data_IF_846434385732
#
_entry.id   IF_846434385732
#
_cell.length_a   1.000
_cell.length_b   1.000
_cell.length_c   1.000
_cell.angle_alpha   90.00
_cell.angle_beta   90.00
_cell.angle_gamma   90.00
#
_symmetry.space_group_name_H-M   'P 1'
#
loop_
_entity.id
_entity.type
_entity.pdbx_description
1 polymer ?
#
# COMPACT_ATOMS: atom_id res chain seq x y z
N UNK A 1 25.85 8.64 12.40
CA UNK A 1 26.67 8.90 11.24
C UNK A 1 25.79 9.43 10.55
N UNK A 2 25.21 10.15 10.48
CA UNK A 2 24.19 11.38 10.30
C UNK A 2 24.64 11.89 8.17
N UNK A 3 24.36 11.21 7.33
CA UNK A 3 24.84 12.02 6.43
C UNK A 3 23.94 12.94 5.74
N UNK A 4 25.03 14.19 5.63
CA UNK A 4 24.28 15.58 5.13
C UNK A 4 24.35 15.26 3.28
N UNK A 5 23.24 15.56 2.60
CA UNK A 5 23.19 16.35 1.57
C UNK A 5 22.58 18.00 1.78
N UNK A 6 23.21 18.79 1.58
CA UNK A 6 23.06 19.95 1.27
C UNK A 6 22.45 19.92 -0.40
N UNK A 7 21.14 20.73 0.12
CA UNK A 7 20.26 21.18 -1.77
C UNK A 7 20.28 22.52 -1.30
N UNK A 8 20.75 23.15 -2.55
CA UNK A 8 20.69 24.98 -2.64
C UNK A 8 19.46 25.20 -2.14
N UNK A 9 19.13 26.57 -1.57
CA UNK A 9 17.88 27.71 -2.01
C UNK A 9 17.82 27.78 -3.25
N UNK A 10 16.81 27.55 -3.98
CA UNK A 10 16.07 28.46 -5.44
C UNK A 10 15.34 28.98 -4.87
N UNK A 11 15.23 30.39 -5.47
CA UNK A 11 14.66 31.54 -4.89
C UNK A 11 14.11 31.86 -6.68
N UNK A 12 12.53 32.27 -6.51
CA UNK A 12 11.17 32.71 -6.66
C UNK A 12 10.53 33.00 -5.96
N UNK A 13 10.18 34.28 -5.45
CA UNK A 13 8.61 34.34 -4.73
C UNK A 13 7.82 34.02 -6.12
N UNK A 14 6.68 33.28 -6.32
CA UNK A 14 5.02 34.05 -6.40
C UNK A 14 4.39 33.73 -5.21
N UNK A 15 3.29 34.95 -4.95
CA UNK A 15 2.59 34.81 -4.02
C UNK A 15 2.04 33.54 -4.08
N UNK A 16 1.79 32.82 -2.62
CA UNK A 16 1.10 31.88 -2.56
C UNK A 16 -0.42 31.65 -2.56
N UNK A 17 -1.05 30.77 -3.71
CA UNK A 17 -2.41 31.15 -3.88
C UNK A 17 -2.72 30.05 -2.79
N UNK A 18 -3.48 30.53 -1.53
CA UNK A 18 -4.56 30.30 -0.63
C UNK A 18 -4.76 28.48 -0.91
N UNK A 19 -3.96 27.24 -0.03
CA UNK A 19 -4.16 25.98 0.04
C UNK A 19 -6.33 26.03 -0.75
N UNK A 20 -6.65 25.58 -1.63
CA UNK A 20 -7.94 25.05 -2.07
C UNK A 20 -8.91 24.33 -0.81
N UNK A 21 -7.81 23.79 -0.21
CA UNK A 21 -8.40 22.60 1.25
C UNK A 21 -9.10 23.47 2.44
N UNK A 22 -9.94 22.66 3.19
CA UNK A 22 -10.32 23.29 4.58
C UNK A 22 -8.75 22.57 5.12
N UNK A 23 -8.52 23.26 6.46
CA UNK A 23 -7.38 22.43 7.18
C UNK A 23 -7.63 20.73 7.52
N UNK A 24 -7.61 20.24 6.63
CA UNK A 24 -7.56 19.14 6.65
C UNK A 24 -5.77 18.84 7.60
N UNK A 25 -6.75 17.98 8.64
CA UNK A 25 -5.60 17.40 9.71
C UNK A 25 -3.98 17.32 8.92
N UNK A 26 -3.25 17.86 9.90
CA UNK A 26 -1.99 18.55 9.90
C UNK A 26 -1.38 16.84 9.80
N UNK A 27 -1.25 16.57 8.64
CA UNK A 27 -0.46 15.51 8.08
C UNK A 27 0.39 16.21 6.85
N UNK A 28 1.62 15.70 7.51
CA UNK A 28 3.09 16.12 6.63
C UNK A 28 3.00 15.66 4.99
N UNK A 29 1.86 14.96 4.49
CA UNK A 29 1.56 14.46 3.25
C UNK A 29 0.24 13.23 2.79
N UNK A 30 0.32 12.95 1.68
CA UNK A 30 -0.49 12.02 1.11
C UNK A 30 0.24 10.75 0.15
N UNK A 31 0.04 9.63 0.46
CA UNK A 31 -0.03 8.92 -0.59
C UNK A 31 -1.19 8.09 -1.33
N UNK A 32 -0.87 8.51 -2.97
CA UNK A 32 -2.01 8.46 -3.85
C UNK A 32 -2.12 6.71 -4.23
N UNK A 33 -3.04 6.26 -4.05
CA UNK A 33 -3.07 4.69 -3.72
C UNK A 33 -3.37 4.19 -5.68
N UNK A 34 -2.27 3.81 -6.37
CA UNK A 34 -2.37 3.50 -7.64
C UNK A 34 -2.16 2.14 -7.81
N UNK A 35 -3.23 1.08 -6.79
CA UNK A 35 -2.67 -0.29 -7.15
C UNK A 35 -4.15 -1.19 -6.30
N UNK A 36 -4.08 -2.30 -6.35
CA UNK A 36 -5.25 -3.34 -6.50
C UNK A 36 -6.74 -3.14 -6.63
N UNK A 37 -6.59 -2.89 -8.32
CA UNK A 37 -8.13 -2.73 -8.45
C UNK A 37 -8.51 -1.74 -8.68
N UNK A 38 -8.17 -0.69 -7.89
CA UNK A 38 -8.95 0.93 -7.19
C UNK A 38 -8.26 1.76 -8.82
N UNK A 39 -9.08 2.97 -8.77
CA UNK A 39 -9.43 3.81 -9.97
C UNK A 39 -8.21 3.58 -10.74
N UNK A 40 -6.75 4.30 -10.22
CA UNK A 40 -5.81 4.55 -10.88
C UNK A 40 -5.10 3.33 -11.71
N UNK A 41 -4.90 2.12 -10.61
CA UNK A 41 -4.46 0.79 -11.14
C UNK A 41 -5.61 0.21 -12.73
N UNK A 42 -7.28 0.66 -13.02
CA UNK A 42 -8.11 0.44 -13.28
C UNK A 42 -7.26 1.34 -14.62
N UNK A 43 -7.39 2.64 -14.96
CA UNK A 43 -7.10 3.18 -15.84
C UNK A 43 -5.72 2.60 -16.32
N UNK A 44 -4.94 2.59 -15.67
CA UNK A 44 -3.47 1.79 -15.59
C UNK A 44 -3.24 0.34 -16.43
N UNK A 45 -4.80 -0.40 -16.28
CA UNK A 45 -4.69 -1.59 -16.74
C UNK A 45 -5.38 -1.48 -17.83
N UNK A 46 -4.54 -2.79 -18.85
CA UNK A 46 -5.02 -2.30 -20.65
C UNK A 46 -6.56 -3.28 -20.51
N UNK A 47 -6.55 -4.28 -19.40
CA UNK A 47 -7.87 -4.92 -19.72
C UNK A 47 -9.26 -4.74 -19.15
N UNK A 48 -8.73 -3.67 -18.28
CA UNK A 48 -10.01 -2.65 -17.63
C UNK A 48 -10.42 -1.44 -18.51
N UNK A 49 -8.97 -1.08 -18.96
CA UNK A 49 -9.11 0.48 -19.28
C UNK A 49 -9.10 0.10 -21.00
N UNK A 50 -10.58 -0.40 -21.55
CA UNK A 50 -10.30 -0.26 -23.04
C UNK A 50 -10.74 1.21 -24.08
N UNK A 51 -10.75 2.17 -23.36
CA UNK A 51 -10.63 3.73 -23.80
C UNK A 51 -9.94 3.54 -25.37
N UNK A 52 -10.67 4.54 -26.34
CA UNK A 52 -10.01 4.98 -26.97
C UNK A 52 -9.35 6.66 -27.34
N UNK A 53 -10.26 6.98 -26.26
CA UNK A 53 -9.63 8.42 -25.97
C UNK A 53 -8.07 8.82 -25.49
N UNK A 54 -7.70 10.23 -25.20
CA UNK A 54 -6.67 10.51 -24.49
C UNK A 54 -5.94 10.03 -23.36
N UNK A 55 -7.35 8.63 -22.94
CA UNK A 55 -6.95 8.56 -21.56
C UNK A 55 -6.64 7.11 -21.60
N UNK A 56 -6.64 6.15 -22.34
CA UNK A 56 -6.56 4.76 -22.99
C UNK A 56 -5.46 4.53 -24.33
N UNK A 57 -5.57 3.42 -24.29
CA UNK A 57 -4.60 2.42 -25.39
C UNK A 57 -2.95 2.41 -24.79
N UNK A 58 -2.35 3.67 -25.39
CA UNK A 58 -1.36 3.40 -25.06
C UNK A 58 -0.72 3.61 -23.39
N UNK A 59 0.71 3.05 -23.04
CA UNK A 59 0.84 3.17 -21.43
C UNK A 59 0.71 4.95 -21.17
N UNK A 60 1.14 5.32 -21.72
CA UNK A 60 1.22 6.92 -22.00
C UNK A 60 -0.01 7.61 -21.32
N UNK A 61 -1.00 7.21 -22.32
CA UNK A 61 -2.15 7.69 -21.94
C UNK A 61 -3.48 6.94 -20.65
N UNK A 62 -2.89 6.02 -20.49
CA UNK A 62 -3.52 5.32 -19.56
C UNK A 62 -2.60 5.63 -18.46
N UNK A 63 -1.65 5.91 -18.16
CA UNK A 63 -1.14 6.60 -16.84
C UNK A 63 -1.10 8.30 -16.60
N UNK A 64 -1.72 9.09 -17.67
CA UNK A 64 -2.31 10.20 -17.85
C UNK A 64 -3.16 10.76 -16.24
N UNK A 65 -4.05 10.14 -16.11
CA UNK A 65 -4.96 10.29 -14.97
C UNK A 65 -3.98 10.56 -13.53
N UNK A 66 -2.92 9.64 -13.39
CA UNK A 66 -2.13 9.35 -12.45
C UNK A 66 -1.29 10.42 -12.50
N UNK A 67 -0.32 10.55 -13.57
CA UNK A 67 0.48 11.84 -13.65
C UNK A 67 -0.11 13.11 -13.36
N UNK A 68 -0.95 13.46 -14.00
CA UNK A 68 -2.20 14.69 -13.76
C UNK A 68 -2.32 14.75 -11.96
N UNK A 69 -2.83 13.80 -11.45
CA UNK A 69 -3.29 13.74 -10.57
C UNK A 69 -2.40 14.26 -8.99
N UNK A 70 -1.07 13.65 -9.45
CA UNK A 70 0.25 14.21 -8.52
C UNK A 70 0.71 15.36 -9.17
N UNK A 71 0.72 16.13 -10.11
CA UNK A 71 0.74 17.08 -10.35
C UNK A 71 0.09 18.27 -9.86
N UNK A 72 -1.41 18.16 -10.03
CA UNK A 72 -2.49 18.53 -9.42
C UNK A 72 -2.48 19.15 -7.56
N UNK A 73 -1.87 17.92 -7.01
CA UNK A 73 -1.65 17.35 -5.63
C UNK A 73 -0.32 18.33 -5.38
N UNK A 74 0.73 17.77 -5.97
CA UNK A 74 2.26 19.23 -6.28
C UNK A 74 2.00 20.62 -6.25
N UNK A 75 1.07 20.63 -7.03
CA UNK A 75 1.22 21.98 -7.21
C UNK A 75 -0.42 22.97 -5.77
N UNK A 76 -1.10 22.42 -5.59
CA UNK A 76 -1.92 22.20 -4.80
C UNK A 76 -1.02 22.25 -2.83
N UNK A 77 -0.18 21.99 -3.04
CA UNK A 77 0.33 21.56 -1.73
C UNK A 77 2.48 22.46 -1.52
N UNK A 78 2.83 22.59 -0.31
CA UNK A 78 4.35 22.88 -0.02
C UNK A 78 4.95 22.13 -0.73
N UNK A 79 6.25 22.57 -0.58
CA UNK A 79 7.42 21.84 -1.32
C UNK A 79 8.07 20.68 -0.08
N UNK A 80 7.89 21.04 0.92
CA UNK A 80 7.78 20.12 2.33
C UNK A 80 6.64 18.99 2.58
N UNK A 81 5.88 19.08 1.99
CA UNK A 81 4.25 17.90 1.40
C UNK A 81 4.74 16.97 0.93
N UNK A 82 4.62 15.75 1.73
CA UNK A 82 5.37 14.65 1.06
C UNK A 82 4.55 13.48 0.23
N UNK A 83 4.60 13.37 -1.24
CA UNK A 83 3.27 12.29 -1.89
C UNK A 83 4.23 11.59 -2.33
N UNK A 84 3.60 10.34 -1.82
CA UNK A 84 3.76 9.05 -2.06
C UNK A 84 3.27 8.46 -2.90
N UNK A 85 3.50 7.53 -3.61
CA UNK A 85 2.32 6.51 -5.01
C UNK A 85 2.96 5.23 -4.52
N UNK A 86 1.09 4.34 -4.07
CA UNK A 86 1.32 2.82 -4.01
C UNK A 86 1.19 2.37 -5.24
N UNK A 87 2.22 1.62 -5.85
CA UNK A 87 1.92 0.96 -7.62
C UNK A 87 1.92 -0.44 -7.04
N UNK A 88 1.22 -1.05 -8.05
CA UNK A 88 1.04 -2.54 -8.56
C UNK A 88 2.69 -2.55 -8.94
N UNK A 89 3.24 -3.92 -8.77
CA UNK A 89 4.27 -4.76 -9.17
C UNK A 89 4.07 -5.14 -10.70
N UNK A 90 2.69 -5.83 -10.44
CA UNK A 90 2.17 -6.41 -11.76
C UNK A 90 0.33 -6.56 -11.46
N UNK A 91 -0.37 -6.72 -12.21
CA UNK A 91 -1.80 -7.10 -11.84
C UNK A 91 -1.86 -8.91 -12.00
N UNK A 92 -0.44 -9.78 -12.51
CA UNK A 92 -0.61 -11.00 -12.26
C UNK A 92 -1.85 -11.83 -12.93
N UNK A 93 -2.32 -11.21 -14.48
CA UNK A 93 -2.98 -11.55 -15.58
C UNK A 93 -2.74 -11.46 -17.19
N UNK A 94 -3.23 -12.67 -17.88
CA UNK A 94 -2.21 -12.14 -19.38
C UNK A 94 -2.61 -11.16 -19.83
N UNK A 95 -1.70 -10.34 -20.00
CA UNK A 95 -2.01 -9.14 -20.92
C UNK A 95 -2.86 -7.99 -20.04
N UNK A 96 -2.56 -7.94 -18.83
CA UNK A 96 -2.94 -7.15 -17.92
C UNK A 96 -1.52 -6.01 -18.05
N UNK A 97 -1.69 -5.62 -16.88
CA UNK A 97 -0.31 -4.24 -15.93
C UNK A 97 0.61 -5.25 -15.74
N UNK A 98 1.51 -5.40 -16.60
CA UNK A 98 2.76 -5.86 -16.02
C UNK A 98 4.20 -5.49 -15.44
N UNK A 99 5.14 -5.79 -15.18
CA UNK A 99 6.52 -5.36 -14.87
C UNK A 99 6.96 -3.98 -15.23
N UNK A 100 7.02 -4.31 -17.03
CA UNK A 100 7.51 -3.37 -17.93
C UNK A 100 6.68 -2.11 -17.96
N UNK A 101 5.51 -2.02 -17.67
CA UNK A 101 4.34 -1.05 -17.50
C UNK A 101 4.57 -0.36 -16.42
N UNK A 102 4.60 -0.80 -14.88
CA UNK A 102 5.33 -0.89 -14.09
C UNK A 102 6.35 0.42 -13.04
N UNK A 103 7.39 -0.02 -14.09
CA UNK A 103 8.69 0.18 -14.30
C UNK A 103 8.73 1.91 -15.04
N UNK A 104 8.11 1.42 -16.10
CA UNK A 104 7.78 2.88 -16.85
C UNK A 104 6.92 3.56 -16.45
N UNK A 105 5.79 3.28 -15.68
CA UNK A 105 5.14 4.36 -14.73
C UNK A 105 5.77 5.19 -13.55
N UNK A 106 6.67 3.77 -12.73
CA UNK A 106 7.39 4.41 -11.85
C UNK A 106 8.79 5.43 -12.09
N UNK A 107 9.56 5.33 -13.56
CA UNK A 107 10.34 6.49 -13.78
C UNK A 107 9.10 7.65 -14.43
N UNK A 108 8.36 7.70 -14.84
CA UNK A 108 7.47 8.53 -15.04
C UNK A 108 6.74 9.70 -13.94
N UNK A 109 6.79 8.97 -12.32
CA UNK A 109 6.12 9.30 -11.18
C UNK A 109 7.31 9.98 -10.95
N UNK A 110 8.35 9.45 -10.78
CA UNK A 110 10.38 9.68 -10.03
C UNK A 110 10.46 11.62 -11.26
N UNK A 111 9.96 11.53 -12.31
CA UNK A 111 10.24 12.32 -12.78
C UNK A 111 8.99 13.75 -12.47
N UNK A 112 7.81 13.36 -11.70
CA UNK A 112 6.88 14.33 -10.90
C UNK A 112 7.32 14.89 -10.32
N UNK A 113 8.25 13.93 -9.28
CA UNK A 113 8.70 14.36 -7.63
C UNK A 113 8.02 14.42 -6.81
N UNK A 114 7.59 12.91 -7.08
CA UNK A 114 7.13 11.94 -6.15
C UNK A 114 8.06 11.80 -4.91
N UNK A 115 8.30 11.43 -3.61
CA UNK A 115 9.20 11.84 -2.66
C UNK A 115 9.31 10.00 -2.22
N UNK A 116 8.03 9.15 -2.28
CA UNK A 116 8.03 8.01 -1.79
C UNK A 116 7.06 7.16 -3.35
N UNK A 117 7.86 5.86 -3.71
CA UNK A 117 7.29 5.00 -4.51
C UNK A 117 6.99 3.71 -3.44
N UNK A 118 5.82 3.38 -3.04
CA UNK A 118 5.27 2.12 -2.51
C UNK A 118 5.01 0.99 -3.12
N UNK A 119 6.12 -0.29 -3.83
CA UNK A 119 5.44 -1.22 -4.46
C UNK A 119 4.51 -2.42 -3.36
N UNK A 120 3.64 -2.55 -4.14
CA UNK A 120 2.33 -3.58 -3.64
C UNK A 120 2.33 -4.67 -4.98
N UNK A 121 2.23 -6.23 -4.20
CA UNK A 121 2.11 -7.15 -5.16
C UNK A 121 0.40 -7.64 -4.48
N UNK A 122 -0.25 -7.66 -5.84
CA UNK A 122 -1.50 -8.68 -6.00
C UNK A 122 -2.31 -7.73 -6.86
N UNK A 123 -3.75 -8.08 -7.34
CA UNK A 123 -4.65 -7.38 -7.66
C UNK A 123 -6.07 -8.25 -6.40
N UNK A 124 -7.13 -7.40 -6.27
CA UNK A 124 -8.73 -7.91 -5.83
C UNK A 124 -9.16 -9.06 -6.78
N UNK A 125 -8.75 -9.21 -7.92
CA UNK A 125 -9.03 -9.91 -8.98
C UNK A 125 -8.16 -11.23 -8.66
N UNK A 126 -7.04 -11.17 -8.24
CA UNK A 126 -6.63 -12.34 -8.13
C UNK A 126 -6.86 -12.79 -6.46
N UNK A 127 -7.83 -13.00 -5.55
CA UNK A 127 -7.81 -13.14 -4.50
C UNK A 127 -7.10 -14.11 -3.63
N UNK A 128 -5.81 -14.96 -4.56
CA UNK A 128 -4.87 -15.87 -4.75
C UNK A 128 -3.40 -14.82 -4.02
N UNK A 129 -3.56 -13.63 -3.69
CA UNK A 129 -2.41 -12.94 -3.51
C UNK A 129 -2.74 -12.23 -1.97
N UNK A 130 -4.26 -11.60 -2.08
CA UNK A 130 -4.66 -10.78 -1.03
C UNK A 130 -4.53 -11.81 0.10
N UNK A 131 -4.80 -13.06 -0.02
CA UNK A 131 -4.84 -14.11 1.04
C UNK A 131 -3.75 -15.22 0.79
N UNK A 132 -2.84 -14.68 2.13
CA UNK A 132 -2.20 -15.54 2.53
C UNK A 132 -2.09 -16.84 2.10
N UNK A 133 -1.48 -18.02 0.65
CA UNK A 133 -0.74 -18.68 0.70
C UNK A 133 -0.24 -19.61 1.64
N UNK A 134 -1.06 -21.02 1.25
CA UNK A 134 -0.73 -21.64 1.75
C UNK A 134 0.37 -22.49 2.49
N UNK A 135 0.11 -22.82 3.84
CA UNK A 135 1.70 -23.96 4.82
C UNK A 135 2.84 -23.78 4.38
N UNK A 136 3.53 -23.40 5.49
CA UNK A 136 4.73 -23.23 6.30
C UNK A 136 5.68 -23.21 5.20
N UNK A 137 5.86 -23.18 3.64
CA UNK A 137 7.23 -22.82 2.66
C UNK A 137 7.12 -21.09 2.38
N UNK A 138 5.82 -20.90 2.42
CA UNK A 138 5.34 -19.49 1.27
C UNK A 138 5.69 -18.61 2.49
N UNK A 139 6.28 -17.86 3.01
CA UNK A 139 6.85 -16.63 3.49
C UNK A 139 8.00 -16.08 2.85
N UNK A 140 9.32 -16.80 2.62
CA UNK A 140 10.20 -16.73 2.42
C UNK A 140 10.30 -16.74 1.07
N UNK A 141 9.43 -17.67 0.11
CA UNK A 141 9.70 -17.36 -1.20
C UNK A 141 8.43 -16.32 -1.99
N UNK A 142 7.76 -15.47 -0.39
CA UNK A 142 6.88 -14.22 -1.48
C UNK A 142 7.64 -12.97 -0.71
N UNK A 143 8.89 -13.12 0.52
CA UNK A 143 9.17 -11.98 0.97
C UNK A 143 10.64 -12.00 -0.47
N UNK A 144 11.03 -12.95 -0.59
CA UNK A 144 12.29 -13.57 -1.78
C UNK A 144 11.53 -12.62 -3.45
N UNK A 145 10.37 -13.00 -3.97
CA UNK A 145 9.54 -12.60 -4.77
C UNK A 145 8.97 -11.16 -5.07
N UNK A 146 8.92 -10.55 -3.54
CA UNK A 146 9.04 -9.06 -3.69
C UNK A 146 9.86 -8.44 -3.56
N UNK A 147 11.47 -9.07 -3.32
CA UNK A 147 12.73 -8.60 -3.39
C UNK A 147 13.37 -8.31 -4.49
N UNK A 148 12.88 -9.66 -5.31
CA UNK A 148 13.23 -9.36 -6.62
C UNK A 148 13.15 -8.37 -7.25
N UNK A 149 11.73 -8.13 -7.26
CA UNK A 149 11.34 -6.75 -7.76
C UNK A 149 11.58 -5.53 -7.51
N UNK A 150 11.68 -5.23 -5.93
CA UNK A 150 12.17 -4.37 -5.55
C UNK A 150 13.79 -3.87 -6.18
N UNK A 151 14.61 -5.08 -6.24
CA UNK A 151 15.97 -4.70 -6.37
C UNK A 151 16.07 -4.27 -8.01
N UNK A 152 15.23 -4.65 -8.69
CA UNK A 152 14.85 -4.33 -10.04
C UNK A 152 14.80 -2.55 -9.89
N UNK A 153 14.06 -2.10 -9.51
CA UNK A 153 13.02 -0.80 -9.29
C UNK A 153 14.34 -0.37 -8.93
N UNK A 154 15.00 -0.43 -7.92
CA UNK A 154 16.24 0.31 -7.24
C UNK A 154 17.43 0.61 -7.78
N UNK A 155 17.37 -0.24 -9.08
CA UNK A 155 18.17 0.28 -10.38
C UNK A 155 17.82 0.68 -11.22
N UNK A 156 16.41 1.70 -11.43
CA UNK A 156 16.30 1.67 -12.65
C UNK A 156 15.85 3.19 -12.15
N UNK A 157 15.05 3.83 -10.81
CA UNK A 157 14.83 4.72 -9.96
C UNK A 157 15.46 5.26 -9.20
N UNK A 158 15.55 6.52 -8.63
CA UNK A 158 16.44 6.47 -7.26
C UNK A 158 15.67 7.40 -6.23
N UNK A 159 13.96 7.36 -6.75
CA UNK A 159 12.97 7.95 -5.40
C UNK A 159 13.39 6.88 -3.91
N UNK A 160 13.10 6.93 -3.03
CA UNK A 160 13.19 6.04 -2.30
C UNK A 160 12.01 4.95 -2.37
N UNK A 161 12.62 3.70 -2.32
CA UNK A 161 11.15 3.07 -2.30
C UNK A 161 10.96 2.31 -1.13
N UNK A 162 9.75 2.06 -0.84
CA UNK A 162 8.73 1.47 0.18
C UNK A 162 8.26 -0.07 -0.45
N UNK A 163 8.24 -1.41 0.65
CA UNK A 163 7.86 -2.41 0.19
C UNK A 163 6.89 -3.00 0.71
N UNK A 164 5.52 -3.19 0.99
CA UNK A 164 4.38 -3.98 1.64
C UNK A 164 4.63 -4.86 1.32
N UNK A 165 4.29 -6.06 1.92
CA UNK A 165 3.91 -7.43 1.82
C UNK A 165 4.86 -8.76 1.76
N UNK A 166 4.54 -9.64 3.03
CA UNK A 166 5.15 -11.21 3.25
C UNK A 166 5.71 -10.30 4.49
N UNK A 167 6.18 -9.53 4.64
CA UNK A 167 7.27 -9.11 5.72
C UNK A 167 6.58 -9.67 7.30
N UNK A 168 7.57 -10.48 8.17
CA UNK A 168 6.91 -11.27 9.60
C UNK A 168 7.98 -11.17 10.58
N UNK A 169 9.35 -11.09 9.70
CA UNK A 169 10.67 -11.33 10.65
C UNK A 169 11.39 -10.35 10.87
N UNK A 170 12.36 -10.08 11.98
CA UNK A 170 13.43 -8.80 11.96
C UNK A 170 13.93 -9.37 11.24
N UNK A 171 14.65 -10.53 11.10
CA UNK A 171 15.95 -10.99 9.92
C UNK A 171 15.08 -10.46 8.51
N UNK A 172 14.24 -11.73 8.07
CA UNK A 172 13.71 -10.45 6.61
C UNK A 172 13.60 -9.54 6.46
N UNK A 173 13.25 -8.19 7.35
CA UNK A 173 12.95 -7.35 7.03
C UNK A 173 14.51 -6.37 6.72
N UNK A 174 15.15 -6.77 7.58
CA UNK A 174 16.87 -6.30 8.18
C UNK A 174 17.31 -6.85 6.75
N UNK A 175 17.63 -7.76 6.22
CA UNK A 175 17.91 -8.50 4.78
C UNK A 175 17.25 -7.57 3.91
N UNK A 176 16.23 -7.15 3.44
CA UNK A 176 15.77 -6.54 2.55
C UNK A 176 16.28 -4.75 2.64
N UNK A 177 16.32 -4.36 3.87
CA UNK A 177 17.35 -2.78 4.12
C UNK A 177 18.70 -3.44 3.49
N UNK A 178 19.18 -4.25 3.94
CA UNK A 178 21.14 -4.24 3.57
C UNK A 178 20.98 -4.82 2.45
N UNK A 179 20.14 -5.49 1.51
CA UNK A 179 20.33 -5.67 -0.10
C UNK A 179 20.65 -4.46 -0.76
N UNK A 180 19.93 -3.17 0.03
CA UNK A 180 19.42 -1.95 -0.83
C UNK A 180 18.40 -2.10 -1.75
N UNK A 181 17.86 -3.17 -1.55
CA UNK A 181 16.69 -3.34 -2.36
C UNK A 181 15.71 -2.23 -2.02
N UNK A 182 15.32 -1.76 -0.80
CA UNK A 182 14.32 -0.98 -0.25
C UNK A 182 14.83 0.24 0.55
N UNK A 183 14.40 1.03 0.70
CA UNK A 183 14.32 2.05 2.22
C UNK A 183 13.85 1.87 2.93
N UNK A 184 12.57 1.89 2.73
CA UNK A 184 11.63 1.64 3.48
C UNK A 184 10.76 -0.01 3.57
N UNK A 185 10.23 -0.67 4.83
CA UNK A 185 9.72 -2.17 4.98
C UNK A 185 8.12 -1.71 6.05
N UNK A 186 6.81 -1.74 5.03
CA UNK A 186 6.01 -1.36 5.37
C UNK A 186 4.90 -2.93 6.26
N UNK A 187 4.31 -2.21 7.28
CA UNK A 187 3.66 -3.33 8.08
C UNK A 187 2.30 -3.15 7.94
N UNK A 188 1.01 -3.82 7.87
CA UNK A 188 -0.23 -3.90 7.45
C UNK A 188 -0.83 -5.17 8.64
N UNK A 189 -0.88 -6.56 8.17
CA UNK A 189 -1.72 -7.34 9.06
C UNK A 189 -0.31 -7.61 10.69
N UNK A 190 0.89 -7.31 10.82
CA UNK A 190 1.34 -7.93 11.72
C UNK A 190 0.76 -6.61 13.27
N UNK A 191 0.67 -5.61 12.63
CA UNK A 191 -0.08 -4.13 13.68
C UNK A 191 -1.04 -4.07 13.85
N UNK A 192 -2.35 -4.67 13.17
CA UNK A 192 -3.45 -4.98 13.48
C UNK A 192 -3.53 -6.02 14.77
N UNK A 193 -2.52 -6.75 14.93
CA UNK A 193 -2.51 -7.86 16.33
C UNK A 193 -1.73 -7.41 17.34
N UNK A 194 -0.57 -6.93 16.86
CA UNK A 194 0.24 -6.46 17.46
C UNK A 194 1.07 -4.77 17.80
N UNK A 195 0.22 -4.16 18.04
CA UNK A 195 0.37 -2.55 17.36
C UNK A 195 1.46 -2.03 18.13
N UNK A 196 2.06 -2.44 19.37
CA UNK A 196 3.39 -2.05 19.99
C UNK A 196 4.71 -3.16 18.65
N UNK A 197 4.40 -3.99 18.15
CA UNK A 197 5.46 -4.49 17.53
C UNK A 197 6.56 -3.84 16.70
N UNK A 198 6.35 -2.37 16.10
CA UNK A 198 7.40 -1.71 15.24
C UNK A 198 8.48 -1.41 16.26
N UNK A 199 7.77 -1.48 17.70
CA UNK A 199 9.14 -0.41 18.68
C UNK A 199 9.54 -1.72 19.00
N UNK A 200 9.25 -2.91 19.18
CA UNK A 200 9.65 -4.10 19.93
C UNK A 200 10.95 -4.92 18.24
N UNK A 201 10.22 -4.77 17.42
CA UNK A 201 11.28 -4.72 16.36
C UNK A 201 12.54 -4.04 16.14
N UNK A 202 12.77 -3.12 16.21
CA UNK A 202 13.22 -1.66 16.33
C UNK A 202 14.49 -2.08 17.40
N UNK A 203 13.83 -2.04 18.75
CA UNK A 203 14.70 -2.85 20.37
C UNK A 203 15.38 -3.78 20.13
N UNK A 204 14.73 -5.41 19.72
CA UNK A 204 14.94 -6.10 19.68
C UNK A 204 14.62 -7.29 20.71
N UNK A 205 13.52 -6.51 20.61
CA UNK A 205 12.14 -7.50 22.01
C UNK A 205 11.47 -8.57 21.37
N UNK A 206 11.64 -8.39 19.82
CA UNK A 206 10.58 -8.98 19.20
C UNK A 206 11.36 -9.61 17.73
N UNK A 207 11.48 -10.98 17.47
CA UNK A 207 11.82 -11.68 16.05
C UNK A 207 11.33 -11.28 14.99
N UNK A 208 9.99 -11.75 15.22
CA UNK A 208 8.63 -11.88 14.52
C UNK A 208 7.75 -11.88 14.89
N UNK A 209 6.55 -11.42 14.22
CA UNK A 209 5.23 -11.29 14.47
C UNK A 209 4.55 -12.42 14.73
N UNK A 210 4.11 -12.44 15.71
CA UNK A 210 2.93 -13.54 16.28
C UNK A 210 1.47 -13.77 15.74
N UNK A 211 1.34 -12.93 14.67
CA UNK A 211 -0.09 -12.76 13.96
C UNK A 211 -0.30 -13.61 12.96
N UNK A 212 -1.08 -14.93 13.36
CA UNK A 212 -1.72 -16.11 12.74
C UNK A 212 -3.09 -16.01 12.05
N UNK A 213 -2.82 -16.60 10.83
CA UNK A 213 -4.23 -16.05 10.27
C UNK A 213 -5.25 -17.20 10.98
N UNK A 214 -6.42 -16.45 10.95
CA UNK A 214 -7.66 -17.37 11.36
C UNK A 214 -8.14 -17.98 10.00
N UNK A 215 -8.67 -19.54 10.91
CA UNK A 215 -9.29 -20.04 9.88
C UNK A 215 -10.53 -21.22 10.04
N UNK A 216 -11.26 -21.56 9.17
CA UNK A 216 -12.38 -22.52 9.39
C UNK A 216 -12.30 -23.32 8.74
N UNK A 217 -10.94 -23.91 7.66
CA UNK A 217 -10.76 -25.05 6.95
C UNK A 217 -11.35 -24.73 5.29
N UNK A 218 -11.78 -23.68 5.29
CA UNK A 218 -12.33 -23.39 3.57
C UNK A 218 -11.56 -22.10 3.23
N UNK A 219 -10.87 -21.66 2.19
CA UNK A 219 -10.06 -20.82 1.62
C UNK A 219 -11.01 -19.78 1.94
N UNK A 220 -11.83 -19.49 1.05
CA UNK A 220 -13.05 -18.25 0.41
C UNK A 220 -13.05 -17.66 1.40
N UNK A 221 -13.38 -19.05 2.66
CA UNK A 221 -13.89 -17.93 3.69
C UNK A 221 -13.15 -17.88 4.68
N UNK A 222 -12.19 -18.33 4.61
CA UNK A 222 -10.70 -17.92 5.91
C UNK A 222 -9.98 -16.20 4.98
N UNK A 223 -10.30 -16.45 3.72
CA UNK A 223 -9.77 -15.15 2.99
C UNK A 223 -10.75 -13.90 3.68
N UNK A 224 -12.06 -13.87 3.45
CA UNK A 224 -13.18 -12.80 4.15
C UNK A 224 -12.77 -12.80 5.68
N UNK A 225 -12.62 -13.70 6.48
CA UNK A 225 -12.94 -13.56 7.65
C UNK A 225 -11.63 -13.27 8.05
N UNK A 226 -10.09 -13.62 7.72
CA UNK A 226 -8.94 -12.50 7.73
C UNK A 226 -8.64 -11.29 7.62
N UNK A 227 -9.72 -10.56 6.39
CA UNK A 227 -10.13 -9.39 6.56
C UNK A 227 -10.99 -8.67 7.14
N UNK A 228 -12.00 -9.31 7.63
CA UNK A 228 -13.40 -8.90 8.10
C UNK A 228 -12.28 -8.73 9.88
N UNK A 229 -11.56 -9.47 10.32
CA UNK A 229 -11.40 -9.53 11.41
C UNK A 229 -9.97 -8.65 11.76
N UNK A 230 -9.06 -8.18 10.64
CA UNK A 230 -8.43 -7.44 10.54
C UNK A 230 -9.21 -5.96 11.06
N UNK A 231 -10.08 -5.98 10.69
CA UNK A 231 -10.73 -4.45 9.62
C UNK A 231 -11.51 -4.20 11.35
N UNK A 232 -11.80 -5.13 12.47
CA UNK A 232 -12.66 -5.23 13.69
C UNK A 232 -11.73 -4.71 14.65
N UNK A 233 -10.50 -5.56 14.49
CA UNK A 233 -9.49 -5.01 15.21
C UNK A 233 -8.26 -2.90 14.95
N UNK A 234 -8.42 -2.75 13.89
CA UNK A 234 -8.06 -1.52 13.26
C UNK A 234 -9.52 -0.60 14.13
N UNK A 235 -10.68 -1.40 13.84
CA UNK A 235 -11.83 -0.46 14.04
C UNK A 235 -12.13 -0.37 16.19
N UNK A 236 -11.13 -1.55 16.74
CA UNK A 236 -11.49 -1.40 17.69
C UNK A 236 -10.40 -0.14 18.11
N UNK A 237 -9.13 -0.27 17.76
CA UNK A 237 -8.08 0.89 18.25
C UNK A 237 -8.31 2.27 17.27
N UNK A 238 -9.40 2.50 16.60
CA UNK A 238 -9.94 3.78 16.34
C UNK A 238 -10.38 4.42 17.38
N UNK A 239 -11.30 3.34 18.14
CA UNK A 239 -12.31 3.68 19.09
C UNK A 239 -11.62 3.73 20.31
N UNK A 240 -10.11 3.75 20.39
CA UNK A 240 -9.52 3.88 21.84
C UNK A 240 -8.89 2.63 22.27
N UNK A 241 -10.11 0.59 22.54
CA UNK A 241 -10.07 -0.30 22.44
C UNK A 241 -8.76 -0.81 21.96
N UNK A 242 -8.20 -1.61 23.03
CA UNK A 242 -6.71 -2.76 23.19
C UNK A 242 -7.86 -3.90 21.70
N UNK A 243 -6.28 -4.08 21.24
CA UNK A 243 -7.09 -5.40 19.99
C UNK A 243 -7.39 -6.20 20.96
N UNK A 244 -7.97 -7.86 20.12
CA UNK A 244 -8.59 -9.20 20.82
C UNK A 244 -7.60 -9.98 20.02
N UNK A 245 -6.35 -9.98 19.62
CA UNK A 245 -5.90 -10.91 18.95
C UNK A 245 -6.18 -12.52 19.53
N UNK A 246 -6.81 -13.08 20.63
CA UNK A 246 -7.30 -14.26 20.80
C UNK A 246 -9.12 -14.74 20.51
N UNK A 247 -9.40 -13.53 19.49
CA UNK A 247 -11.17 -13.80 19.34
C UNK A 247 -11.38 -14.72 18.11
N UNK A 248 -11.72 -15.68 18.65
CA UNK A 248 -11.92 -16.87 17.86
C UNK A 248 -12.72 -16.87 16.39
N UNK A 249 -12.36 -17.72 15.48
CA UNK A 249 -12.61 -17.62 14.11
C UNK A 249 -14.21 -17.31 13.91
N UNK A 250 -14.92 -18.43 14.69
CA UNK A 250 -16.85 -18.46 14.91
C UNK A 250 -17.03 -16.87 15.14
N UNK A 251 -16.44 -16.38 16.08
CA UNK A 251 -17.15 -14.89 17.16
C UNK A 251 -16.78 -13.94 16.07
N UNK A 252 -15.44 -13.88 15.63
CA UNK A 252 -15.31 -12.81 14.51
C UNK A 252 -15.87 -12.76 13.04
N UNK A 253 -16.42 -14.01 12.48
CA UNK A 253 -17.02 -14.50 11.44
C UNK A 253 -18.60 -13.82 11.14
N UNK A 254 -19.13 -13.90 12.82
CA UNK A 254 -20.42 -13.18 13.02
C UNK A 254 -20.62 -11.79 13.54
N UNK A 255 -19.30 -11.63 13.97
CA UNK A 255 -19.34 -10.01 13.65
C UNK A 255 -19.30 -9.17 12.92
N UNK A 256 -18.38 -9.81 11.74
CA UNK A 256 -18.54 -9.38 10.19
C UNK A 256 -20.03 -9.62 9.72
N UNK A 257 -20.56 -10.44 9.31
CA UNK A 257 -22.09 -10.68 9.02
C UNK A 257 -22.87 -9.65 9.57
N UNK A 258 -23.05 -9.59 10.97
CA UNK A 258 -23.87 -8.41 11.64
C UNK A 258 -23.47 -7.25 11.36
N UNK A 259 -22.06 -6.67 11.17
CA UNK A 259 -21.68 -5.60 10.67
C UNK A 259 -22.28 -5.19 9.26
N UNK A 260 -21.79 -6.09 8.30
CA UNK A 260 -22.07 -5.85 7.24
C UNK A 260 -24.00 -6.17 7.04
N UNK A 261 -24.87 -6.70 7.50
CA UNK A 261 -26.26 -7.08 7.52
C UNK A 261 -26.72 -5.55 8.26
N UNK A 262 -25.94 -4.66 8.83
CA UNK A 262 -26.59 -3.37 9.71
C UNK A 262 -26.43 -2.24 8.48
N UNK A 263 -25.06 -2.51 8.33
CA UNK A 263 -24.69 -1.56 7.17
C UNK A 263 -25.47 -1.54 5.63
N UNK A 264 -25.77 -2.85 5.53
CA UNK A 264 -26.74 -3.21 4.28
C UNK A 264 -28.61 -2.28 4.83
N UNK A 265 -28.91 -2.24 5.78
CA UNK A 265 -30.10 -2.26 6.33
C UNK A 265 -30.19 -0.79 6.58
N UNK A 266 -28.80 -0.05 7.27
CA UNK A 266 -28.99 1.51 7.55
C UNK A 266 -27.58 1.87 6.81
N UNK A 267 -28.26 1.63 5.13
CA UNK A 267 -27.42 2.96 4.63
C UNK A 267 -26.89 4.87 5.52
N UNK A 268 -25.52 4.07 5.70
CA UNK A 268 -25.00 5.55 6.36
C UNK A 268 -25.54 7.06 5.06
N UNK A 269 -26.47 7.00 5.20
CA UNK A 269 -27.04 9.04 4.72
C UNK A 269 -25.52 9.69 4.57
N UNK A 270 -24.84 10.60 3.94
CA UNK A 270 -23.81 11.36 4.23
C UNK A 270 -24.29 12.03 4.63
N UNK A 271 -23.20 12.56 6.07
CA UNK A 271 -23.67 14.11 6.88
C UNK A 271 -23.80 14.89 5.78
N UNK A 272 -25.27 15.47 5.76
CA UNK A 272 -25.42 17.03 5.23
C UNK A 272 -24.77 18.27 5.79
#
# INVERSE_FOLDING_TARGET
MLCPTRRSPRSSAASPVPPRWPPILSFHGVEIHAAHGYLFNQFLSPLVNQRTDRWGGSLENRMRLLIETVREVRAATSDQFLIAVKLNSADFQRGGFDAEDSLAVARSLEQEGIDLLEISGGTFENAAMVAGASQRESTRKREAYFLEFAERFSQEVSVPLMLTGGFRSRQGMNDALDSGAVDIVGLARPITYEPDLPQRLLDGTAEKSLVTPKTLGHKNIDDLLNSAWHQQQIARMGRGKAVRPDRGPVIALAIALLTTARDLLLPRLAPS
#
